data_IF_100060736993
#
_entry.id   IF_100060736993
#
_cell.length_a   1.000
_cell.length_b   1.000
_cell.length_c   1.000
_cell.angle_alpha   90.00
_cell.angle_beta   90.00
_cell.angle_gamma   90.00
#
_symmetry.space_group_name_H-M   'P 1'
#
loop_
_entity.id
_entity.type
_entity.pdbx_description
1 polymer ?
#
# COMPACT_ATOMS: atom_id res chain seq x y z
N UNK A 1 -18.34 56.26 52.76
CA UNK A 1 -16.86 55.47 51.96
C UNK A 1 -17.08 54.71 50.33
N UNK A 2 -16.49 55.74 50.00
CA UNK A 2 -16.51 55.85 47.92
C UNK A 2 -15.47 54.66 48.00
N UNK A 3 -15.90 54.10 47.02
CA UNK A 3 -15.29 52.64 46.40
C UNK A 3 -14.35 53.23 44.78
N UNK A 4 -13.47 52.66 44.84
CA UNK A 4 -12.61 53.29 44.08
C UNK A 4 -13.23 52.40 42.76
N UNK A 5 -13.57 52.80 41.62
CA UNK A 5 -13.71 52.31 40.29
C UNK A 5 -12.54 51.49 39.80
N UNK A 6 -11.39 52.29 40.13
CA UNK A 6 -9.80 51.71 39.13
C UNK A 6 -9.81 49.94 39.75
N UNK A 7 -10.14 49.88 40.77
CA UNK A 7 -9.92 48.40 41.50
C UNK A 7 -10.79 47.75 41.13
N UNK A 8 -12.02 47.63 40.63
CA UNK A 8 -12.82 46.62 39.81
C UNK A 8 -12.43 46.56 38.39
N UNK A 9 -11.94 47.59 37.29
CA UNK A 9 -11.35 47.54 36.40
C UNK A 9 -10.21 46.45 36.27
N UNK A 10 -9.11 46.31 37.13
CA UNK A 10 -8.12 45.85 37.51
C UNK A 10 -8.64 44.27 37.57
N UNK A 11 -9.51 43.95 38.44
CA UNK A 11 -9.80 42.42 38.64
C UNK A 11 -10.58 41.35 37.14
N UNK A 12 -11.30 42.63 36.56
CA UNK A 12 -11.92 42.25 35.35
C UNK A 12 -10.88 41.61 34.32
N UNK A 13 -9.86 42.40 33.94
CA UNK A 13 -9.06 42.34 32.93
C UNK A 13 -7.67 40.82 33.26
N UNK A 14 -7.55 40.71 34.58
CA UNK A 14 -6.98 39.44 35.20
C UNK A 14 -7.70 38.56 34.80
N UNK A 15 -8.85 38.44 35.02
CA UNK A 15 -9.90 36.59 34.49
C UNK A 15 -9.89 37.01 33.30
N UNK A 16 -10.46 37.72 32.57
CA UNK A 16 -10.22 37.71 31.14
C UNK A 16 -8.38 37.02 30.37
N UNK A 17 -7.72 37.67 31.13
CA UNK A 17 -6.49 36.69 30.28
C UNK A 17 -5.75 35.41 30.95
N UNK A 18 -6.78 34.83 31.98
CA UNK A 18 -6.61 33.42 32.44
C UNK A 18 -7.55 32.37 31.71
N UNK A 19 -8.83 33.06 31.03
CA UNK A 19 -9.58 32.29 29.63
C UNK A 19 -8.84 32.15 28.63
N UNK A 20 -8.06 32.64 28.41
CA UNK A 20 -6.94 32.56 26.68
C UNK A 20 -6.33 31.05 26.85
N UNK A 21 -5.81 31.24 27.58
CA UNK A 21 -4.74 29.87 27.64
C UNK A 21 -5.21 28.40 27.64
N UNK A 22 -6.62 28.34 27.63
CA UNK A 22 -7.55 26.93 27.76
C UNK A 22 -7.80 26.54 26.17
N UNK A 23 -7.21 27.30 25.25
CA UNK A 23 -7.98 26.81 23.64
C UNK A 23 -7.12 26.14 23.17
N UNK A 24 -5.89 25.39 23.39
CA UNK A 24 -5.35 24.66 22.35
C UNK A 24 -5.49 22.86 22.90
N UNK A 25 -6.41 22.61 22.87
CA UNK A 25 -6.44 21.16 23.53
C UNK A 25 -7.53 21.11 22.56
N UNK A 26 -7.94 21.42 21.19
CA UNK A 26 -8.57 20.42 19.88
C UNK A 26 -7.46 19.52 19.99
N UNK A 27 -8.01 17.97 20.01
CA UNK A 27 -7.39 16.96 19.21
C UNK A 27 -7.11 16.60 18.52
N UNK A 28 -5.27 16.28 17.84
CA UNK A 28 -5.26 16.17 16.82
C UNK A 28 -6.21 14.51 16.04
N UNK A 29 -7.11 14.91 15.65
CA UNK A 29 -7.69 13.99 14.27
C UNK A 29 -6.72 13.16 14.39
N UNK A 30 -7.37 11.77 14.57
CA UNK A 30 -6.04 10.42 13.86
C UNK A 30 -5.62 10.86 12.57
N UNK A 31 -4.29 11.20 12.43
CA UNK A 31 -3.98 11.11 11.04
C UNK A 31 -4.51 10.27 10.25
N UNK A 32 -4.73 10.94 9.45
CA UNK A 32 -5.17 10.22 8.35
C UNK A 32 -4.12 8.79 7.52
N UNK A 33 -4.54 7.31 7.95
CA UNK A 33 -3.48 6.76 7.74
C UNK A 33 -3.08 6.95 6.40
N UNK A 34 -1.28 6.73 6.97
CA UNK A 34 -0.80 6.70 5.85
C UNK A 34 -1.11 5.81 4.56
N UNK A 35 -1.57 6.19 3.37
CA UNK A 35 -1.83 5.33 2.47
C UNK A 35 -1.29 4.11 1.84
N UNK A 36 0.13 4.34 2.16
CA UNK A 36 1.14 3.47 2.07
C UNK A 36 0.73 2.15 3.24
N UNK A 37 0.49 2.70 4.17
CA UNK A 37 0.27 1.67 4.87
C UNK A 37 -0.82 0.85 5.43
N UNK A 38 -2.06 1.49 4.58
CA UNK A 38 -3.28 1.23 4.27
C UNK A 38 -3.11 -0.21 2.80
N UNK A 39 -2.12 0.34 2.04
CA UNK A 39 -2.04 -0.66 0.90
C UNK A 39 -1.36 -1.67 1.88
N UNK A 40 -0.18 -1.85 2.23
CA UNK A 40 0.37 -2.55 2.50
C UNK A 40 -0.42 -3.20 3.36
N UNK A 41 -1.24 -3.29 4.21
CA UNK A 41 -1.96 -3.73 5.24
C UNK A 41 -3.24 -4.71 3.85
N UNK A 42 -3.53 -4.03 3.22
CA UNK A 42 -4.59 -4.79 2.40
C UNK A 42 -3.74 -5.75 1.68
N UNK A 43 -2.41 -6.19 1.11
CA UNK A 43 -1.43 -6.58 0.01
C UNK A 43 -1.25 -7.72 1.23
N UNK A 44 -0.96 -7.64 2.84
CA UNK A 44 -0.90 -9.09 3.55
C UNK A 44 -2.25 -9.87 3.69
N UNK A 45 -3.14 -8.86 4.16
CA UNK A 45 -5.08 -9.54 4.56
C UNK A 45 -5.30 -10.42 3.39
N UNK A 46 -5.45 -9.62 2.08
CA UNK A 46 -5.88 -10.53 1.01
C UNK A 46 -4.70 -11.47 0.54
N UNK A 47 -3.98 -11.90 0.89
CA UNK A 47 -2.75 -12.94 0.78
C UNK A 47 -2.15 -12.72 -0.83
N UNK A 48 -2.00 -11.37 -1.21
CA UNK A 48 -1.44 -11.35 -2.23
C UNK A 48 0.14 -11.32 -1.99
N UNK A 49 0.94 -11.76 -0.73
CA UNK A 49 1.96 -12.34 -0.27
C UNK A 49 2.09 -14.01 -0.62
N UNK A 50 1.01 -14.07 -0.76
CA UNK A 50 1.09 -15.52 -0.98
C UNK A 50 1.41 -16.40 -2.41
N UNK A 51 1.18 -15.48 -3.42
CA UNK A 51 1.78 -15.92 -4.51
C UNK A 51 2.79 -14.54 -4.68
N UNK A 52 2.60 -13.49 -4.96
CA UNK A 52 3.86 -12.39 -5.31
C UNK A 52 4.79 -12.29 -4.43
N UNK A 53 4.99 -13.04 -3.41
CA UNK A 53 5.69 -12.56 -2.26
C UNK A 53 5.78 -11.08 -1.34
N UNK A 54 6.53 -11.20 -0.32
CA UNK A 54 6.74 -10.01 0.25
C UNK A 54 7.22 -8.80 -0.58
N UNK A 55 8.24 -8.97 -1.37
CA UNK A 55 9.03 -7.93 -2.48
C UNK A 55 8.15 -8.14 -3.88
N UNK A 56 7.50 -8.51 -4.06
CA UNK A 56 6.73 -8.50 -5.65
C UNK A 56 6.97 -9.35 -6.91
N UNK A 57 8.55 -9.92 -6.69
CA UNK A 57 9.15 -10.40 -7.59
C UNK A 57 8.35 -12.26 -8.30
N UNK A 58 7.13 -12.52 -7.47
CA UNK A 58 6.10 -13.33 -7.51
C UNK A 58 6.85 -14.76 -7.89
N UNK A 59 7.33 -15.45 -8.90
CA UNK A 59 7.99 -17.30 -8.55
C UNK A 59 6.19 -17.56 -7.49
N UNK A 60 6.85 -19.21 -7.95
CA UNK A 60 6.60 -20.14 -7.38
C UNK A 60 5.62 -20.03 -6.35
N UNK A 61 4.17 -20.07 -6.07
CA UNK A 61 3.40 -20.15 -5.20
C UNK A 61 1.98 -21.08 -5.14
N UNK A 62 1.11 -21.22 -3.84
CA UNK A 62 0.23 -22.06 -3.96
C UNK A 62 -0.80 -21.63 -5.50
N UNK A 63 -0.94 -20.65 -5.88
CA UNK A 63 -1.58 -19.99 -7.18
C UNK A 63 -0.86 -20.26 -8.73
N UNK A 64 0.43 -20.89 -8.53
CA UNK A 64 1.23 -21.22 -9.53
C UNK A 64 2.44 -19.63 -9.54
N UNK A 65 3.08 -19.50 -10.85
CA UNK A 65 3.70 -19.05 -11.26
C UNK A 65 3.21 -17.72 -11.07
N UNK A 66 3.47 -16.64 -10.09
CA UNK A 66 2.95 -15.44 -10.28
C UNK A 66 4.02 -14.53 -10.60
N UNK A 67 3.30 -13.67 -11.94
CA UNK A 67 4.16 -12.48 -12.65
C UNK A 67 4.57 -11.58 -11.82
N UNK A 68 6.16 -10.89 -12.09
CA UNK A 68 6.61 -10.15 -11.19
C UNK A 68 6.10 -9.02 -11.04
N UNK A 69 5.44 -8.00 -10.16
CA UNK A 69 4.94 -6.78 -9.52
C UNK A 69 6.12 -5.86 -10.15
N UNK A 70 7.26 -6.25 -9.70
CA UNK A 70 8.35 -5.14 -9.76
C UNK A 70 8.91 -4.61 -11.18
N UNK A 71 8.52 -5.43 -12.23
CA UNK A 71 8.70 -5.38 -13.46
C UNK A 71 6.92 -5.40 -14.21
N UNK A 72 6.49 -4.88 -13.69
CA UNK A 72 5.20 -4.85 -14.51
C UNK A 72 4.73 -3.38 -14.85
N UNK A 73 4.18 -3.34 -16.38
CA UNK A 73 4.37 -1.99 -17.11
C UNK A 73 2.61 -2.09 -17.10
N UNK A 74 2.01 -2.36 -16.20
CA UNK A 74 0.56 -1.99 -15.98
C UNK A 74 0.32 -0.57 -15.22
N UNK A 75 -0.69 0.33 -15.90
CA UNK A 75 -1.02 1.65 -15.10
C UNK A 75 -1.90 1.39 -13.60
N UNK A 76 -2.07 2.24 -12.84
CA UNK A 76 -2.83 2.19 -11.46
C UNK A 76 -4.21 1.50 -12.29
N UNK A 77 -4.94 2.02 -13.05
CA UNK A 77 -6.08 1.77 -13.52
C UNK A 77 -6.57 0.00 -13.74
N UNK A 78 -4.90 -0.73 -14.96
CA UNK A 78 -5.36 -1.74 -14.94
C UNK A 78 -5.12 -2.44 -13.84
N UNK A 79 -3.72 -2.05 -13.00
CA UNK A 79 -3.62 -2.97 -11.60
C UNK A 79 -4.86 -2.97 -10.94
N UNK A 80 -5.55 -1.65 -10.70
CA UNK A 80 -7.11 -2.05 -9.79
C UNK A 80 -7.87 -3.00 -10.69
N UNK A 81 -7.96 -2.65 -11.86
CA UNK A 81 -8.98 -3.93 -12.83
C UNK A 81 -8.32 -5.45 -12.46
N UNK A 82 -7.15 -5.31 -12.91
CA UNK A 82 -6.52 -6.98 -12.19
C UNK A 82 -6.89 -7.31 -10.86
N UNK A 83 -7.01 -6.70 -10.05
CA UNK A 83 -7.04 -7.16 -8.42
C UNK A 83 -8.97 -7.17 -8.44
N UNK A 84 -9.43 -6.27 -9.16
CA UNK A 84 -10.92 -6.54 -8.86
C UNK A 84 -10.86 -8.01 -9.49
N UNK A 85 -11.04 -8.25 -10.95
CA UNK A 85 -11.17 -9.17 -11.65
C UNK A 85 -10.10 -10.03 -11.36
N UNK A 86 -8.97 -10.26 -11.45
CA UNK A 86 -8.47 -11.52 -11.30
C UNK A 86 -7.60 -11.65 -12.75
N UNK A 87 -7.00 -12.72 -13.36
CA UNK A 87 -6.65 -12.98 -14.14
C UNK A 87 -7.22 -14.33 -14.85
N UNK A 88 -8.06 -14.07 -16.21
CA UNK A 88 -8.98 -15.21 -16.83
C UNK A 88 -7.69 -16.21 -16.95
N UNK A 89 -7.94 -17.46 -16.91
CA UNK A 89 -6.76 -18.55 -17.45
C UNK A 89 -5.82 -18.69 -16.49
N UNK A 90 -5.84 -18.03 -15.41
CA UNK A 90 -4.42 -18.30 -14.26
C UNK A 90 -5.35 -18.70 -12.65
N UNK A 91 -4.38 -18.87 -11.76
CA UNK A 91 -4.50 -19.26 -9.87
C UNK A 91 -4.80 -17.61 -9.36
N UNK A 92 -4.85 -16.20 -10.60
CA UNK A 92 -5.10 -14.89 -9.64
C UNK A 92 -6.64 -14.55 -9.72
N UNK A 93 -6.95 -14.77 -8.17
CA UNK A 93 -8.26 -14.42 -7.81
C UNK A 93 -8.62 -13.02 -8.18
N UNK A 94 -10.33 -13.51 -8.31
CA UNK A 94 -10.90 -11.89 -8.23
C UNK A 94 -11.21 -11.26 -7.02
N UNK A 95 -10.65 -10.00 -6.49
CA UNK A 95 -11.09 -9.73 -5.32
C UNK A 95 -12.95 -8.73 -5.01
N UNK A 96 -13.26 -8.63 -6.05
CA UNK A 96 -14.65 -7.57 -6.38
C UNK A 96 -15.66 -8.52 -6.18
N UNK A 97 -16.33 -8.44 -5.34
CA UNK A 97 -18.21 -8.89 -5.24
C UNK A 97 -18.90 -8.81 -6.86
N UNK A 98 -19.26 -9.68 -6.78
CA UNK A 98 -20.06 -10.04 -8.60
C UNK A 98 -19.22 -9.51 -9.82
N UNK A 99 -17.87 -9.57 -9.48
CA UNK A 99 -16.95 -9.65 -10.69
C UNK A 99 -17.72 -10.72 -11.99
N UNK A 100 -17.71 -10.33 -13.11
CA UNK A 100 -18.21 -11.28 -14.13
C UNK A 100 -19.78 -11.81 -13.94
N UNK A 101 -20.40 -11.34 -13.20
CA UNK A 101 -21.60 -11.88 -12.85
C UNK A 101 -22.58 -10.45 -12.97
N UNK A 102 -22.48 -9.58 -12.31
CA UNK A 102 -23.41 -7.92 -12.12
C UNK A 102 -22.05 -6.79 -12.44
N UNK A 103 -20.83 -7.33 -12.71
CA UNK A 103 -19.95 -6.23 -13.34
C UNK A 103 -19.25 -6.42 -14.10
N UNK A 104 -19.08 -6.11 -15.76
CA UNK A 104 -17.70 -6.92 -16.72
C UNK A 104 -16.44 -6.66 -16.38
N UNK A 105 -15.83 -7.72 -16.36
CA UNK A 105 -14.33 -7.76 -16.12
C UNK A 105 -13.64 -7.44 -17.46
N UNK A 106 -12.64 -6.71 -18.10
CA UNK A 106 -12.10 -6.68 -18.93
C UNK A 106 -12.99 -6.81 -20.67
N UNK A 107 -14.51 -6.24 -20.35
CA UNK A 107 -15.44 -5.66 -20.99
C UNK A 107 -16.43 -7.36 -21.25
N UNK A 108 -16.00 -8.18 -20.68
CA UNK A 108 -16.29 -9.19 -20.66
C UNK A 108 -17.49 -9.81 -19.11
N UNK A 109 -18.50 -10.93 -19.93
CA UNK A 109 -19.20 -11.50 -18.59
C UNK A 109 -18.81 -12.74 -18.29
N UNK A 110 -19.24 -13.63 -17.13
CA UNK A 110 -18.98 -15.27 -16.87
C UNK A 110 -19.33 -16.11 -18.16
N UNK A 111 -20.05 -15.33 -18.84
CA UNK A 111 -20.80 -16.61 -20.31
C UNK A 111 -19.52 -16.08 -21.24
N UNK A 112 -19.30 -15.45 -21.64
CA UNK A 112 -17.82 -14.98 -22.59
C UNK A 112 -16.69 -15.33 -22.12
N UNK A 113 -16.26 -15.31 -20.40
CA UNK A 113 -15.09 -16.27 -20.50
C UNK A 113 -15.00 -17.19 -19.71
N UNK A 114 -16.09 -18.20 -20.25
CA UNK A 114 -16.26 -19.48 -19.74
C UNK A 114 -15.34 -20.19 -18.86
N UNK A 115 -14.72 -21.27 -19.59
CA UNK A 115 -13.81 -21.78 -18.33
C UNK A 115 -12.69 -20.94 -18.06
N UNK A 116 -12.19 -19.95 -18.31
CA UNK A 116 -10.45 -19.01 -18.11
C UNK A 116 -11.36 -18.48 -16.60
N UNK A 117 -12.69 -18.35 -15.94
CA UNK A 117 -12.84 -17.50 -15.09
C UNK A 117 -11.90 -17.62 -13.81
N UNK A 118 -11.24 -16.37 -13.16
CA UNK A 118 -10.56 -16.89 -12.36
C UNK A 118 -11.17 -17.41 -11.11
N UNK A 119 -10.02 -17.84 -10.17
CA UNK A 119 -10.96 -18.11 -8.61
C UNK A 119 -11.48 -16.91 -8.12
N UNK A 120 -12.41 -17.15 -7.08
CA UNK A 120 -12.89 -16.14 -6.26
C UNK A 120 -12.05 -16.02 -5.17
N UNK A 121 -11.79 -15.11 -4.43
CA UNK A 121 -10.95 -14.87 -3.58
C UNK A 121 -11.58 -15.10 -2.38
N UNK A 122 -10.83 -15.62 -0.94
CA UNK A 122 -11.32 -15.68 0.30
C UNK A 122 -12.09 -14.91 0.68
N UNK A 123 -11.02 -13.18 0.61
CA UNK A 123 -11.61 -12.36 0.96
C UNK A 123 -11.88 -11.13 -0.11
N UNK A 124 -12.84 -10.61 -0.28
CA UNK A 124 -13.63 -9.30 -1.06
C UNK A 124 -12.97 -8.25 -0.62
N UNK A 125 -12.55 -7.52 -1.70
CA UNK A 125 -12.14 -5.92 -1.40
C UNK A 125 -13.28 -4.84 -1.56
N UNK A 126 -12.61 -3.97 -0.73
CA UNK A 126 -13.90 -2.82 -0.69
C UNK A 126 -13.27 -1.96 -2.37
N UNK A 127 -14.09 -1.08 -3.01
CA UNK A 127 -13.12 -0.21 -3.70
C UNK A 127 -12.00 0.83 -3.65
N UNK A 128 -12.18 1.05 -2.04
CA UNK A 128 -11.03 1.86 -1.56
C UNK A 128 -10.17 1.03 -1.17
N UNK A 129 -9.97 -0.17 -1.19
CA UNK A 129 -9.03 -1.31 -0.61
C UNK A 129 -8.27 -1.69 -1.40
N UNK A 130 -8.68 -1.76 -2.79
CA UNK A 130 -8.34 -2.30 -3.86
C UNK A 130 -7.79 -0.96 -4.91
N UNK A 131 -8.06 0.46 -4.38
CA UNK A 131 -7.06 1.64 -4.68
C UNK A 131 -5.94 1.68 -4.03
N UNK A 132 -5.88 1.37 -2.77
CA UNK A 132 -5.07 1.47 -1.71
C UNK A 132 -4.30 0.24 -1.69
N UNK A 133 -4.21 -0.93 -2.20
CA UNK A 133 -3.13 -1.95 -2.86
C UNK A 133 -2.45 -1.34 -4.01
N UNK A 134 -3.16 -0.73 -4.88
CA UNK A 134 -2.95 -0.71 -6.63
C UNK A 134 -1.57 0.67 -6.42
N UNK A 135 -2.35 1.71 -5.37
CA UNK A 135 -1.37 2.59 -4.91
C UNK A 135 -0.27 2.15 -4.12
N UNK A 136 -0.06 1.08 -3.06
CA UNK A 136 1.59 0.53 -3.04
C UNK A 136 1.82 -0.33 -3.87
N UNK A 137 1.55 -0.91 -4.48
CA UNK A 137 1.97 -1.67 -5.13
C UNK A 137 3.14 -0.74 -6.40
N UNK A 138 2.33 0.46 -6.96
CA UNK A 138 2.89 1.51 -7.57
C UNK A 138 3.94 2.23 -6.71
N UNK A 139 3.76 2.68 -5.47
CA UNK A 139 4.83 3.52 -4.95
C UNK A 139 6.31 2.66 -4.33
N UNK A 140 5.95 1.16 -3.90
CA UNK A 140 6.36 0.48 -2.80
C UNK A 140 7.06 -0.94 -3.67
N UNK A 141 6.43 -1.17 -4.59
CA UNK A 141 7.26 -2.58 -5.09
C UNK A 141 7.62 -2.33 -6.75
N UNK A 142 6.97 -1.75 -7.56
CA UNK A 142 7.09 -1.20 -9.38
C UNK A 142 8.02 -0.79 -9.09
N UNK A 143 9.26 -1.30 -10.37
CA UNK A 143 10.48 -0.51 -10.26
C UNK A 143 11.58 -0.14 -9.46
N UNK A 144 11.06 -0.91 -8.50
CA UNK A 144 12.46 -0.88 -7.12
C UNK A 144 13.80 -1.95 -7.38
N UNK A 145 13.89 -2.74 -8.55
CA UNK A 145 14.70 -3.23 -8.87
C UNK A 145 15.24 -4.47 -7.42
N UNK A 146 15.97 -5.25 -7.01
CA UNK A 146 16.48 -5.99 -6.45
C UNK A 146 15.72 -5.57 -5.20
N UNK A 147 14.84 -6.82 -4.11
CA UNK A 147 15.08 -6.60 -2.96
C UNK A 147 16.01 -6.70 -2.16
N UNK A 148 15.74 -5.53 -1.14
CA UNK A 148 16.89 -5.16 -0.13
C UNK A 148 16.35 -5.31 1.53
N UNK A 149 17.53 -5.42 2.31
CA UNK A 149 17.25 -5.31 3.30
C UNK A 149 16.21 -3.79 3.60
N UNK A 150 16.74 -2.81 3.07
CA UNK A 150 15.92 -1.54 3.88
C UNK A 150 14.08 -1.70 3.44
N UNK A 151 13.73 -2.17 2.47
CA UNK A 151 12.79 -2.75 1.70
C UNK A 151 12.11 -4.17 2.78
N UNK A 152 12.81 -5.15 3.24
CA UNK A 152 12.43 -5.84 4.31
C UNK A 152 12.14 -5.68 4.89
N UNK A 153 12.95 -4.69 6.10
CA UNK A 153 12.33 -4.03 7.16
C UNK A 153 10.88 -2.85 7.43
N UNK A 154 11.51 -2.53 6.10
CA UNK A 154 9.47 -1.58 5.52
C UNK A 154 8.64 -2.57 5.91
N UNK A 155 8.80 -3.88 5.34
CA UNK A 155 7.30 -4.58 5.41
C UNK A 155 6.99 -5.53 6.30
N UNK A 156 8.33 -5.94 7.20
CA UNK A 156 8.04 -6.98 8.32
C UNK A 156 8.53 -6.32 9.65
N UNK A 157 8.77 -5.24 9.69
CA UNK A 157 9.27 -4.59 10.99
C UNK A 157 10.51 -4.83 11.36
N UNK A 158 11.45 -4.32 12.26
CA UNK A 158 12.58 -3.59 12.13
C UNK A 158 13.34 -5.28 13.39
N UNK A 159 12.53 -5.95 14.11
CA UNK A 159 12.66 -6.83 14.83
C UNK A 159 12.89 -8.49 14.26
N UNK A 160 12.31 -7.98 12.56
CA UNK A 160 12.33 -9.08 12.03
C UNK A 160 13.40 -10.18 11.29
N UNK A 161 13.79 -11.23 11.77
CA UNK A 161 14.83 -12.16 11.88
C UNK A 161 14.84 -12.80 10.25
N UNK A 162 13.65 -12.59 9.42
CA UNK A 162 13.19 -12.95 7.91
C UNK A 162 14.34 -12.09 6.96
N UNK A 163 14.87 -10.94 7.56
CA UNK A 163 14.75 -9.98 6.76
C UNK A 163 16.64 -9.96 7.00
N UNK A 164 17.43 -10.99 7.71
CA UNK A 164 18.69 -10.96 8.26
C UNK A 164 19.58 -11.80 6.64
N UNK A 165 18.91 -12.54 5.85
CA UNK A 165 19.45 -13.08 4.85
C UNK A 165 19.62 -11.77 3.59
N UNK A 166 19.11 -10.62 3.58
CA UNK A 166 19.33 -9.20 2.72
C UNK A 166 20.79 -8.85 3.67
N UNK A 167 21.19 -8.78 4.49
CA UNK A 167 22.08 -8.19 5.35
C UNK A 167 23.75 -7.88 4.74
N UNK A 168 23.50 -9.04 4.33
CA UNK A 168 25.04 -9.58 3.12
C UNK A 168 25.23 -9.20 1.90
N UNK A 169 23.53 -9.06 1.35
CA UNK A 169 23.60 -8.74 0.10
C UNK A 169 24.06 -6.90 0.17
N UNK A 170 24.98 -6.97 -0.40
CA UNK A 170 26.11 -5.40 -0.16
C UNK A 170 24.76 -4.80 -1.84
N UNK A 171 24.46 -3.45 -1.03
CA UNK A 171 24.32 -2.81 -1.72
C UNK A 171 25.10 -2.17 -2.99
N UNK A 172 24.88 -2.75 -4.22
CA UNK A 172 25.75 -2.36 -5.78
C UNK A 172 25.84 -0.94 -5.34
N UNK A 173 27.69 -0.63 -5.44
CA UNK A 173 27.99 0.26 -5.23
C UNK A 173 27.68 1.48 -6.42
N UNK A 174 26.98 2.20 -6.14
CA UNK A 174 26.60 3.60 -7.42
C UNK A 174 27.78 3.97 -7.81
N UNK A 175 27.97 3.53 -9.30
CA UNK A 175 29.48 4.01 -10.12
C UNK A 175 30.76 2.60 -10.52
N UNK A 176 29.69 1.78 -11.27
CA UNK A 176 30.47 0.73 -12.08
C UNK A 176 29.98 1.73 -13.93
N UNK A 177 30.60 2.30 -13.99
CA UNK A 177 29.89 2.32 -16.05
C UNK A 177 30.43 0.98 -16.67
N UNK A 178 29.55 0.73 -17.50
CA UNK A 178 30.48 -0.20 -18.28
C UNK A 178 31.77 0.12 -19.19
N UNK A 179 32.63 -0.61 -19.10
CA UNK A 179 33.55 -0.71 -19.57
C UNK A 179 33.37 -1.00 -20.99
N UNK A 180 33.21 0.30 -22.06
CA UNK A 180 33.19 -0.09 -23.41
C UNK A 180 35.07 -0.85 -23.91
N UNK A 181 34.92 -2.29 -23.66
CA UNK A 181 35.48 -3.25 -24.74
C UNK A 181 35.80 -2.67 -26.36
N UNK A 182 36.37 -2.32 -26.22
CA UNK A 182 37.01 -2.51 -27.88
C UNK A 182 37.50 -3.54 -28.17
N UNK A 183 36.42 -3.85 -29.23
CA UNK A 183 37.00 -5.13 -30.02
C UNK A 183 37.98 -4.89 -31.19
N UNK A 184 38.94 -4.87 -31.39
CA UNK A 184 40.33 -5.54 -32.12
C UNK A 184 39.58 -6.39 -33.40
#
# INVERSE_FOLDING_TARGET
>A
MKSDPIRLVAAGLLVCSLLMLSANAYGQSPSASDPAAVGKAVFKRANCVGCHKWHGNGGGGYGGDALSLRTTELTREQIMETVSCGRPGTGMPFFMRGAYDTTKCYDMNRQEVGNQIPPEANTFLRPSDIEAVADYVLAHIKGKGEPNYAECIAFFGNTSRVCDVYKTQATPAAGVAPSTGASK
#
